data_IF_830311250154
#
_entry.id   IF_830311250154
#
_cell.length_a   1.000
_cell.length_b   1.000
_cell.length_c   1.000
_cell.angle_alpha   90.00
_cell.angle_beta   90.00
_cell.angle_gamma   90.00
#
_symmetry.space_group_name_H-M   'P 1'
#
loop_
_entity.id
_entity.type
_entity.pdbx_description
1 polymer ?
#
# COMPACT_ATOMS: atom_id res chain seq x y z
N UNK A 1 -3.40 5.54 -25.51
CA UNK A 1 -2.91 5.92 -24.10
C UNK A 1 -1.84 4.47 -24.09
N UNK A 2 -0.90 4.49 -23.54
CA UNK A 2 -0.56 3.40 -22.64
C UNK A 2 -0.90 2.68 -22.17
N UNK A 3 -1.31 1.65 -21.74
CA UNK A 3 -1.87 1.13 -20.47
C UNK A 3 -0.89 1.53 -19.04
N UNK A 4 0.31 1.71 -19.32
CA UNK A 4 0.88 1.96 -18.32
C UNK A 4 0.41 3.70 -17.40
N UNK A 5 0.08 4.26 -18.47
CA UNK A 5 0.17 5.26 -17.99
C UNK A 5 -1.57 5.60 -17.76
N UNK A 6 -2.48 4.62 -18.30
CA UNK A 6 -3.77 4.55 -17.73
C UNK A 6 -3.45 4.20 -16.27
N UNK A 7 -3.02 2.93 -15.51
CA UNK A 7 -2.54 2.73 -14.55
C UNK A 7 -1.82 3.74 -13.35
N UNK A 8 -1.01 4.35 -14.15
CA UNK A 8 0.00 5.44 -13.39
C UNK A 8 -1.34 6.66 -12.75
N UNK A 9 -2.20 6.90 -14.20
CA UNK A 9 -3.38 8.15 -14.12
C UNK A 9 -4.22 7.93 -12.95
N UNK A 10 -4.47 6.30 -12.74
CA UNK A 10 -5.98 6.04 -11.65
C UNK A 10 -4.78 5.72 -10.19
N UNK A 11 -3.86 5.49 -10.03
CA UNK A 11 -2.85 5.16 -9.12
C UNK A 11 -2.67 6.97 -8.19
N UNK A 12 -2.36 7.80 -9.57
CA UNK A 12 -2.44 9.04 -8.97
C UNK A 12 -3.71 9.60 -8.53
N UNK A 13 -4.70 9.24 -9.05
CA UNK A 13 -6.19 9.72 -8.77
C UNK A 13 -6.29 9.92 -7.26
N UNK A 14 -6.42 8.19 -7.06
CA UNK A 14 -6.53 7.56 -5.81
C UNK A 14 -5.77 8.32 -4.72
N UNK A 15 -4.75 8.53 -4.96
CA UNK A 15 -3.82 8.73 -3.58
C UNK A 15 -4.00 10.46 -3.69
N UNK A 16 -3.97 11.21 -5.06
CA UNK A 16 -3.69 12.85 -4.75
C UNK A 16 -4.44 13.48 -5.15
N UNK A 17 -5.80 12.65 -5.59
CA UNK A 17 -7.43 13.42 -5.81
C UNK A 17 -8.14 13.41 -7.05
N UNK A 18 -9.12 13.76 -7.13
CA UNK A 18 -9.70 13.59 -8.37
C UNK A 18 -10.29 11.89 -8.44
N UNK A 19 -10.47 10.96 -7.39
CA UNK A 19 -10.90 9.51 -6.98
C UNK A 19 -12.09 9.51 -8.05
N UNK A 20 -12.73 8.99 -8.22
CA UNK A 20 -13.77 8.30 -8.30
C UNK A 20 -14.86 7.66 -7.49
N UNK A 21 -14.00 7.11 -6.41
CA UNK A 21 -14.88 6.34 -5.21
C UNK A 21 -15.16 7.49 -4.15
N UNK A 22 -15.21 8.56 -4.35
CA UNK A 22 -14.80 9.74 -3.20
C UNK A 22 -13.88 10.41 -2.96
N UNK A 23 -13.11 10.82 -2.03
CA UNK A 23 -12.13 11.53 -1.40
C UNK A 23 -10.78 10.76 -1.68
N UNK A 24 -9.96 11.31 -2.07
CA UNK A 24 -8.53 10.56 -2.52
C UNK A 24 -7.84 10.16 -0.91
N UNK A 25 -6.69 9.14 -0.58
CA UNK A 25 -6.08 9.02 0.66
C UNK A 25 -5.37 10.21 0.99
N UNK A 26 -5.19 11.29 0.48
CA UNK A 26 -4.48 12.97 0.73
C UNK A 26 -5.63 13.51 0.90
N UNK A 27 -6.92 13.45 0.55
CA UNK A 27 -7.75 14.28 0.78
C UNK A 27 -8.16 13.82 2.28
N UNK A 28 -8.43 12.52 2.46
CA UNK A 28 -8.85 12.06 3.47
C UNK A 28 -7.70 12.30 4.76
N UNK A 29 -6.97 12.05 4.92
CA UNK A 29 -6.00 12.78 5.76
C UNK A 29 -5.86 14.25 6.01
N UNK A 30 -6.16 14.92 5.18
CA UNK A 30 -6.31 16.30 5.10
C UNK A 30 -6.91 16.50 7.34
N UNK A 31 -6.06 16.94 7.59
CA UNK A 31 -6.29 17.50 9.17
C UNK A 31 -6.42 16.86 9.61
N UNK A 32 -6.23 15.15 9.80
CA UNK A 32 -5.91 14.58 11.11
C UNK A 32 -5.01 14.94 12.24
N UNK A 33 -4.91 15.29 13.33
CA UNK A 33 -4.05 15.30 14.45
C UNK A 33 -3.02 13.58 14.46
N UNK A 34 -2.26 13.83 15.09
CA UNK A 34 -1.50 12.80 15.56
C UNK A 34 -2.66 11.32 16.48
N UNK A 35 -3.11 12.54 17.40
CA UNK A 35 -4.22 11.79 18.52
C UNK A 35 -5.57 11.34 17.70
N UNK A 36 -5.99 12.00 16.64
CA UNK A 36 -7.08 11.02 16.23
C UNK A 36 -6.46 10.09 14.96
N UNK A 37 -5.57 9.94 14.62
CA UNK A 37 -4.69 9.05 13.87
C UNK A 37 -4.41 8.50 15.10
N UNK A 38 -4.00 7.91 15.86
CA UNK A 38 -3.57 7.28 16.67
C UNK A 38 -4.92 6.62 17.48
N UNK A 39 -6.15 7.31 17.63
CA UNK A 39 -7.28 6.12 18.12
C UNK A 39 -7.85 5.39 17.62
N UNK A 40 -8.45 4.69 18.55
CA UNK A 40 -9.32 3.17 18.29
C UNK A 40 -10.32 3.56 18.70
N UNK A 41 -11.44 4.49 18.25
CA UNK A 41 -12.86 4.36 18.64
C UNK A 41 -13.72 3.19 18.36
N UNK A 42 -13.08 2.17 17.10
CA UNK A 42 -14.08 1.21 17.08
C UNK A 42 -12.89 -0.21 18.01
N UNK A 43 -13.24 -1.17 18.50
CA UNK A 43 -12.78 -2.04 19.19
C UNK A 43 -12.66 -2.93 18.03
N UNK A 44 -11.42 -3.32 17.99
CA UNK A 44 -10.72 -4.79 17.04
C UNK A 44 -10.45 -4.21 15.76
N UNK A 45 -11.09 -2.23 15.14
CA UNK A 45 -10.43 -2.16 14.16
C UNK A 45 -9.11 -1.49 14.22
N UNK A 46 -8.37 -1.25 13.00
CA UNK A 46 -7.08 -0.87 12.90
C UNK A 46 -7.43 0.82 13.24
N UNK A 47 -6.18 1.72 13.92
CA UNK A 47 -6.54 3.21 13.44
C UNK A 47 -6.32 3.70 12.51
N UNK A 48 -6.25 5.01 12.38
CA UNK A 48 -5.84 5.54 10.84
C UNK A 48 -4.33 5.58 10.54
N UNK A 49 -4.02 5.68 11.77
CA UNK A 49 -1.83 5.84 11.98
C UNK A 49 -1.55 3.91 10.98
N UNK A 50 -2.26 3.20 11.57
CA UNK A 50 -1.66 1.79 11.33
C UNK A 50 -2.29 1.41 9.91
N UNK A 51 -3.30 2.13 9.45
CA UNK A 51 -3.78 1.53 8.25
C UNK A 51 -2.60 2.77 6.70
N UNK A 52 -2.12 3.86 7.26
CA UNK A 52 -1.76 4.93 6.94
C UNK A 52 -0.13 4.27 6.25
N UNK A 53 -0.08 3.28 7.72
CA UNK A 53 1.80 2.62 7.93
C UNK A 53 1.69 1.13 6.58
N UNK A 54 0.89 0.94 6.68
CA UNK A 54 -0.51 -0.43 5.91
C UNK A 54 -0.11 -0.39 4.16
N UNK A 55 -1.19 0.56 4.24
CA UNK A 55 -0.70 1.50 2.24
C UNK A 55 0.98 1.69 2.28
N UNK A 56 1.21 1.73 3.14
CA UNK A 56 2.74 2.83 2.93
C UNK A 56 4.40 1.37 2.64
N UNK A 57 3.99 0.33 3.35
CA UNK A 57 4.29 -0.81 3.18
C UNK A 57 3.88 -1.56 1.95
N UNK A 58 2.74 -1.65 1.40
CA UNK A 58 2.40 -2.65 0.07
C UNK A 58 2.43 -1.66 -1.02
N UNK A 59 2.79 -0.18 -1.27
CA UNK A 59 3.07 0.62 -1.95
C UNK A 59 4.81 0.18 -2.28
N UNK A 60 5.82 0.01 -1.31
CA UNK A 60 7.09 -0.08 -0.87
C UNK A 60 7.07 -1.86 -2.08
N UNK A 61 6.09 -2.79 -1.27
CA UNK A 61 6.19 -3.88 -1.74
C UNK A 61 6.23 -4.22 -3.44
N UNK A 62 4.89 -3.46 -3.84
CA UNK A 62 4.17 -3.20 -5.29
C UNK A 62 5.32 -2.67 -6.08
N UNK A 63 6.25 -1.64 -5.43
CA UNK A 63 7.37 -0.99 -6.12
C UNK A 63 8.79 -1.92 -6.21
N UNK A 64 8.88 -3.23 -5.02
CA UNK A 64 10.14 -3.47 -5.23
C UNK A 64 9.79 -4.82 -6.24
N UNK A 65 8.26 -5.31 -5.99
CA UNK A 65 7.95 -6.54 -7.08
C UNK A 65 8.18 -5.68 -8.93
N UNK A 66 7.75 -4.80 -8.81
CA UNK A 66 8.17 -4.15 -10.19
C UNK A 66 9.31 -4.20 -10.43
N UNK A 67 10.75 -3.94 -9.51
CA UNK A 67 12.58 -3.27 -9.64
C UNK A 67 12.23 -4.49 -9.81
N UNK A 68 12.64 -5.32 -9.35
CA UNK A 68 13.46 -6.87 -8.62
C UNK A 68 12.58 -7.53 -9.32
N UNK A 69 11.49 -8.27 -10.08
CA UNK A 69 10.82 -9.26 -10.45
C UNK A 69 10.55 -10.47 -9.77
N UNK A 70 10.71 -10.07 -8.65
CA UNK A 70 10.73 -11.10 -7.00
C UNK A 70 9.44 -10.92 -6.48
N UNK A 71 9.01 -12.35 -5.92
CA UNK A 71 7.81 -12.72 -4.83
C UNK A 71 8.24 -11.85 -4.30
N UNK A 72 8.16 -10.74 -3.38
CA UNK A 72 7.99 -9.81 -2.35
C UNK A 72 6.71 -10.18 -1.26
N UNK A 73 7.42 -11.42 -0.20
CA UNK A 73 6.89 -11.67 0.98
C UNK A 73 7.11 -9.80 1.70
N UNK A 74 5.78 -9.74 2.79
CA UNK A 74 5.85 -9.10 4.14
C UNK A 74 4.92 -9.51 4.81
N UNK A 75 6.02 -9.72 6.30
CA UNK A 75 5.50 -10.49 7.30
C UNK A 75 4.84 -10.12 7.84
N UNK A 76 3.74 -10.25 8.91
CA UNK A 76 2.71 -9.68 9.58
C UNK A 76 3.21 -8.34 10.21
N UNK A 77 4.41 -8.53 10.97
CA UNK A 77 5.22 -7.35 11.27
C UNK A 77 4.71 -6.21 10.71
N UNK A 78 5.48 -6.44 9.33
CA UNK A 78 5.76 -5.46 8.09
C UNK A 78 4.73 -4.75 7.74
N UNK A 79 3.80 -5.66 7.56
CA UNK A 79 2.28 -5.83 7.17
C UNK A 79 1.43 -4.70 8.15
N UNK A 80 1.94 -4.55 9.47
CA UNK A 80 1.06 -4.10 10.47
C UNK A 80 2.51 -3.36 11.21
N UNK A 81 3.13 -2.69 11.31
CA UNK A 81 4.27 -1.80 11.78
C UNK A 81 3.58 -1.42 13.10
N UNK A 82 4.41 -1.62 13.83
CA UNK A 82 4.05 -0.96 15.24
C UNK A 82 3.82 0.79 15.15
N UNK A 83 2.71 1.10 16.18
CA UNK A 83 2.83 2.58 16.53
C UNK A 83 3.51 2.87 17.42
N UNK A 84 4.87 3.08 18.55
CA UNK A 84 5.07 3.03 19.21
C UNK A 84 5.32 4.67 19.62
N UNK A 85 4.90 5.53 18.95
CA UNK A 85 5.95 6.74 19.47
C UNK A 85 4.18 7.71 18.45
N UNK A 86 3.11 7.89 19.18
CA UNK A 86 2.28 8.94 18.34
C UNK A 86 2.42 10.50 18.54
N UNK A 87 3.39 11.14 18.77
CA UNK A 87 3.98 12.52 18.66
C UNK A 87 3.27 13.25 17.46
N UNK A 88 2.98 14.21 16.96
CA UNK A 88 3.10 14.95 15.98
C UNK A 88 3.88 14.79 15.12
N UNK A 89 5.36 14.75 15.47
CA UNK A 89 6.51 14.85 14.39
C UNK A 89 6.20 13.46 14.03
N UNK A 90 6.09 12.19 14.61
CA UNK A 90 6.07 10.43 14.11
C UNK A 90 4.76 11.06 13.47
N UNK A 91 3.51 11.63 13.52
CA UNK A 91 2.73 11.52 12.57
C UNK A 91 3.16 12.04 10.91
N UNK A 92 3.83 13.24 11.47
CA UNK A 92 3.85 14.12 9.93
C UNK A 92 5.02 13.00 9.21
N UNK A 93 5.94 12.43 9.80
CA UNK A 93 7.31 11.51 9.00
C UNK A 93 6.25 10.84 8.71
N UNK A 94 5.20 9.39 9.11
CA UNK A 94 4.46 8.63 8.55
C UNK A 94 3.77 9.08 7.40
N UNK A 95 3.10 10.33 7.23
CA UNK A 95 2.60 11.14 5.89
C UNK A 95 3.25 11.05 5.01
N UNK A 96 4.50 11.55 5.80
CA UNK A 96 5.52 11.80 4.30
C UNK A 96 6.20 10.64 3.75
N UNK A 97 6.40 9.73 4.88
CA UNK A 97 6.87 8.57 4.49
C UNK A 97 5.77 7.43 3.17
N UNK A 98 4.25 7.98 3.36
CA UNK A 98 3.54 7.39 2.47
C UNK A 98 3.45 8.40 1.04
N UNK A 99 3.99 9.43 1.60
CA UNK A 99 4.08 10.29 -0.08
C UNK A 99 5.27 9.82 -0.86
N UNK A 100 5.92 9.80 -0.01
CA UNK A 100 7.31 9.32 -1.05
C UNK A 100 7.18 7.76 -1.65
N UNK A 101 6.38 7.07 -1.04
CA UNK A 101 6.21 5.48 -1.36
C UNK A 101 5.12 5.91 -2.20
N UNK A 102 4.16 6.35 -2.54
CA UNK A 102 3.13 6.78 -3.57
C UNK A 102 4.19 7.17 -4.57
N UNK A 103 4.99 7.76 -4.42
CA UNK A 103 5.96 8.47 -5.91
C UNK A 103 6.91 7.74 -6.50
N UNK A 104 7.72 6.83 -5.52
CA UNK A 104 8.43 6.07 -5.84
C UNK A 104 7.68 4.89 -6.59
N UNK A 105 6.65 4.36 -5.75
CA UNK A 105 5.71 3.57 -6.95
C UNK A 105 5.46 3.85 -8.51
N UNK A 106 4.60 5.17 -8.22
CA UNK A 106 4.48 5.88 -9.58
C UNK A 106 5.88 5.82 -10.34
N UNK A 107 6.87 6.43 -10.25
CA UNK A 107 7.90 6.41 -11.10
C UNK A 107 8.18 4.83 -11.39
N UNK A 108 8.43 3.80 -10.67
CA UNK A 108 8.12 2.43 -10.85
C UNK A 108 7.71 2.08 -12.68
N UNK A 109 6.24 2.24 -12.07
CA UNK A 109 4.97 2.39 -12.85
C UNK A 109 6.12 2.78 -14.38
N UNK A 110 5.95 4.18 -14.44
CA UNK A 110 6.54 4.99 -15.35
C UNK A 110 7.77 4.35 -16.06
N UNK A 111 8.38 3.96 -15.27
CA UNK A 111 9.55 3.14 -16.06
C UNK A 111 9.75 1.55 -16.80
N UNK A 112 8.67 1.02 -15.96
CA UNK A 112 8.01 -0.41 -16.51
C UNK A 112 8.21 -0.61 -17.99
N UNK A 113 8.74 -1.93 -18.06
CA UNK A 113 8.48 -2.14 -20.17
C UNK A 113 7.38 -2.61 -19.95
N UNK A 114 5.96 -2.26 -21.35
CA UNK A 114 4.81 -2.18 -21.32
C UNK A 114 4.45 -3.83 -21.47
N UNK A 115 5.85 -4.55 -22.09
CA UNK A 115 5.21 -5.55 -22.27
C UNK A 115 5.38 -7.17 -21.43
N UNK A 116 6.07 -6.35 -19.92
CA UNK A 116 5.97 -6.79 -18.74
C UNK A 116 4.90 -7.02 -18.10
N UNK A 117 3.84 -6.40 -18.55
CA UNK A 117 2.62 -6.03 -17.53
C UNK A 117 1.72 -7.74 -18.12
N UNK A 118 2.08 -8.45 -18.61
CA UNK A 118 1.81 -10.00 -18.62
C UNK A 118 2.79 -11.01 -17.36
N UNK A 119 3.52 -10.54 -17.29
CA UNK A 119 4.81 -11.43 -16.60
C UNK A 119 3.93 -11.85 -15.41
N UNK A 120 3.83 -12.95 -14.85
CA UNK A 120 3.52 -13.76 -13.97
C UNK A 120 5.03 -13.60 -12.80
N UNK A 121 4.39 -12.55 -11.61
CA UNK A 121 5.40 -12.42 -10.32
C UNK A 121 5.33 -12.88 -9.77
N UNK A 122 4.00 -13.64 -9.23
CA UNK A 122 4.00 -14.68 -8.04
C UNK A 122 3.09 -16.12 -8.65
N UNK A 123 4.10 -17.17 -8.28
CA UNK A 123 3.08 -18.37 -8.41
C UNK A 123 1.78 -18.08 -8.05
N UNK A 124 0.55 -18.82 -9.25
CA UNK A 124 -0.73 -19.05 -8.92
C UNK A 124 -0.41 -19.66 -7.56
N UNK A 125 -1.51 -19.76 -6.40
CA UNK A 125 -1.78 -20.33 -5.41
C UNK A 125 -2.09 -22.12 -6.64
N UNK A 126 -1.62 -23.06 -5.95
CA UNK A 126 -1.60 -24.30 -6.10
C UNK A 126 -1.85 -25.16 -4.62
N UNK A 127 -3.04 -26.23 -4.70
CA UNK A 127 -3.29 -26.80 -3.51
C UNK A 127 -2.03 -27.44 -2.95
N UNK A 128 -0.49 -27.37 -3.78
CA UNK A 128 0.44 -27.72 -3.37
C UNK A 128 1.88 -27.08 -3.09
N UNK A 129 1.11 -25.92 -2.86
CA UNK A 129 2.31 -24.67 -2.09
C UNK A 129 2.52 -25.51 -0.74
N UNK A 130 4.15 -25.85 -0.50
CA UNK A 130 4.54 -25.90 0.87
C UNK A 130 4.21 -24.95 2.12
N UNK A 131 3.39 -25.51 3.19
CA UNK A 131 2.83 -24.65 3.96
C UNK A 131 1.88 -23.88 4.09
N UNK A 132 1.04 -24.73 2.95
CA UNK A 132 -0.74 -24.70 3.14
C UNK A 132 -0.87 -24.90 4.55
N UNK A 133 -1.74 -24.62 5.22
CA UNK A 133 -2.85 -24.89 6.14
C UNK A 133 -4.24 -24.81 5.32
N UNK A 134 -4.82 -25.97 5.59
CA UNK A 134 -5.75 -26.48 4.19
C UNK A 134 -7.35 -25.92 5.48
N UNK A 135 -7.76 -25.14 4.71
CA UNK A 135 -8.76 -24.22 5.33
C UNK A 135 -8.97 -22.99 5.19
N UNK A 136 -7.88 -22.32 4.64
CA UNK A 136 -7.97 -20.43 4.80
C UNK A 136 -8.20 -19.92 3.36
N UNK A 137 -9.58 -20.58 3.16
CA UNK A 137 -10.02 -19.55 2.55
C UNK A 137 -9.97 -18.42 2.40
N UNK A 138 -8.58 -17.65 1.96
CA UNK A 138 -8.73 -15.41 1.79
C UNK A 138 -9.88 -15.47 0.45
N UNK A 139 -11.22 -15.82 0.83
CA UNK A 139 -12.00 -15.11 -0.06
C UNK A 139 -11.94 -13.34 -0.20
N UNK A 140 -11.43 -12.98 -1.23
CA UNK A 140 -12.05 -11.81 -1.93
C UNK A 140 -11.64 -12.28 -3.10
#
# INVERSE_FOLDING_TARGET
>A
MSELKRINDQLKRAFEGKAWHGPSVSEVLTGVTAEQAAAHPIAGAHSIWELTLHIATWERAGRRRIQESDPVEVSDEEDWPAVEDTSDEAWQNALEELRRNHEALREAIRGLDEARLEDIILQPWTATTPGSVPGTQYSI
#
